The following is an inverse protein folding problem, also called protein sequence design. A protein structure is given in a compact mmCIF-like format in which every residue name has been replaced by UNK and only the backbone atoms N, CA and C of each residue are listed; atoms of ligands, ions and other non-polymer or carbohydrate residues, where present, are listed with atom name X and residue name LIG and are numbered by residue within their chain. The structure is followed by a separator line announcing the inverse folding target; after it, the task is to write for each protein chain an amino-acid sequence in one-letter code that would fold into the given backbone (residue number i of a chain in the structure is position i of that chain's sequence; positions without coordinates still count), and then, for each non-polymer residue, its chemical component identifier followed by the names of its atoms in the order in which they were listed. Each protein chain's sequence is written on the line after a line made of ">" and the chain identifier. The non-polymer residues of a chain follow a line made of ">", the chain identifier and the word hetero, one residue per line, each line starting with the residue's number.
data_IF_614057887080
#
_entry.id   IF_614057887080
#
_cell.length_a   1.000
_cell.length_b   1.000
_cell.length_c   1.000
_cell.angle_alpha   90.00
_cell.angle_beta   90.00
_cell.angle_gamma   90.00
#
_symmetry.space_group_name_H-M   'P 1'
#
loop_
_entity.id
_entity.type
_entity.pdbx_description
1 polymer ?
#
# COMPACT_ATOMS: atom_id res chain seq x y z
N UNK A 1 -0.55 5.24 35.81
CA UNK A 1 -0.72 5.94 35.22
C UNK A 1 -1.32 5.32 33.53
N UNK A 2 -2.11 5.65 33.12
CA UNK A 2 -3.16 4.49 31.99
C UNK A 2 -2.68 5.21 30.62
N UNK A 3 -1.98 4.02 30.02
CA UNK A 3 -1.54 4.06 28.75
C UNK A 3 -2.91 4.86 27.47
N UNK A 4 -2.81 5.66 27.08
CA UNK A 4 -3.50 5.93 26.00
C UNK A 4 -3.28 5.97 24.57
N UNK A 5 -4.01 5.14 23.49
CA UNK A 5 -3.75 4.17 22.24
C UNK A 5 -3.71 5.42 21.64
N UNK A 6 -4.49 6.75 21.81
CA UNK A 6 -4.98 7.81 20.73
C UNK A 6 -3.54 8.83 20.75
N UNK A 7 -3.42 9.29 22.37
CA UNK A 7 -1.67 9.55 22.36
C UNK A 7 -1.21 9.07 21.97
N UNK A 8 -1.01 8.06 22.04
CA UNK A 8 -0.07 7.27 21.55
C UNK A 8 0.37 7.28 19.70
N UNK A 9 -0.84 7.44 19.25
CA UNK A 9 -1.21 7.31 18.08
C UNK A 9 -0.84 8.38 17.20
N UNK A 10 -0.97 9.57 18.03
CA UNK A 10 -0.76 11.36 17.71
C UNK A 10 0.78 10.95 17.23
N UNK A 11 1.54 10.86 18.93
CA UNK A 11 2.79 11.02 18.84
C UNK A 11 3.65 10.09 17.74
N UNK A 12 2.90 9.57 17.03
CA UNK A 12 3.59 7.91 16.20
C UNK A 12 3.19 9.21 15.03
N UNK A 13 2.53 9.77 14.52
CA UNK A 13 1.98 10.45 13.72
C UNK A 13 2.81 11.72 13.18
N UNK A 14 3.61 12.48 14.43
CA UNK A 14 4.05 13.74 14.92
C UNK A 14 5.95 13.24 14.17
N UNK A 15 6.08 11.87 15.11
CA UNK A 15 7.31 11.33 14.86
C UNK A 15 7.73 11.11 12.82
N UNK A 16 6.18 10.84 12.06
CA UNK A 16 6.70 10.91 11.12
C UNK A 16 6.78 12.28 10.44
N UNK A 17 6.13 13.31 10.69
CA UNK A 17 5.74 14.39 10.08
C UNK A 17 7.47 14.91 10.02
N UNK A 18 8.31 14.57 11.50
CA UNK A 18 9.61 14.65 11.20
C UNK A 18 10.49 14.50 10.77
N UNK A 19 10.20 12.98 10.17
CA UNK A 19 10.70 12.40 9.42
C UNK A 19 10.76 12.91 8.28
N UNK A 20 9.98 13.02 7.57
CA UNK A 20 9.43 13.90 6.19
C UNK A 20 9.74 15.15 6.08
N UNK A 21 9.99 15.84 7.34
CA UNK A 21 10.75 17.41 7.10
C UNK A 21 12.11 17.29 7.01
N UNK A 22 12.93 16.28 8.09
CA UNK A 22 14.34 16.13 7.67
C UNK A 22 14.87 15.51 6.78
N UNK A 23 13.72 14.80 5.90
CA UNK A 23 14.22 13.71 4.66
C UNK A 23 14.39 14.92 3.24
N UNK A 24 13.86 16.30 3.31
CA UNK A 24 13.97 17.25 2.95
C UNK A 24 14.75 18.34 2.51
N UNK A 25 15.92 17.70 3.58
CA UNK A 25 17.39 18.82 3.48
C UNK A 25 18.23 18.06 2.14
N UNK A 26 18.37 17.14 1.70
CA UNK A 26 18.95 16.77 0.52
C UNK A 26 19.02 17.28 -0.99
N UNK A 27 19.66 17.71 -1.68
CA UNK A 27 19.94 18.95 -2.63
C UNK A 27 19.06 18.12 -3.70
N UNK A 28 18.70 17.07 -4.17
CA UNK A 28 18.06 17.04 -5.31
C UNK A 28 16.43 16.29 -4.80
N UNK A 29 15.75 16.71 -5.84
CA UNK A 29 14.55 16.49 -6.16
C UNK A 29 14.15 14.92 -5.82
N UNK A 30 14.66 13.85 -6.41
CA UNK A 30 14.47 12.43 -6.41
C UNK A 30 15.04 11.88 -5.12
N UNK A 31 16.03 12.30 -5.15
CA UNK A 31 16.77 11.87 -3.47
C UNK A 31 15.95 12.20 -2.49
N UNK A 32 15.05 13.39 -2.26
CA UNK A 32 13.99 13.69 -1.40
C UNK A 32 12.84 12.69 -1.22
N UNK A 33 12.45 12.49 -2.69
CA UNK A 33 11.06 11.48 -2.78
C UNK A 33 11.58 9.86 -2.35
N UNK A 34 12.79 9.66 -2.21
CA UNK A 34 13.05 8.11 -1.85
C UNK A 34 13.55 8.41 -0.55
N UNK A 35 13.86 9.42 0.00
CA UNK A 35 14.11 9.66 1.35
C UNK A 35 12.86 9.41 2.33
N UNK A 36 12.15 9.76 2.14
CA UNK A 36 10.71 10.57 2.27
C UNK A 36 10.61 8.75 2.48
N UNK A 37 10.01 8.16 1.09
CA UNK A 37 9.13 6.56 0.73
C UNK A 37 10.26 5.74 2.00
N UNK A 38 11.47 5.79 2.73
CA UNK A 38 12.24 4.91 3.24
C UNK A 38 11.88 5.31 4.73
N UNK A 39 11.65 6.52 4.80
CA UNK A 39 11.35 6.93 6.41
C UNK A 39 9.80 6.41 6.52
N UNK A 40 9.04 6.72 5.39
CA UNK A 40 7.92 5.93 6.24
C UNK A 40 7.90 4.15 5.97
N UNK A 41 8.40 3.38 5.20
CA UNK A 41 8.41 2.38 5.14
C UNK A 41 9.06 2.00 6.60
N UNK A 42 10.31 2.55 7.28
CA UNK A 42 10.92 1.99 8.41
C UNK A 42 9.68 2.20 9.32
N UNK A 43 8.98 3.32 9.30
CA UNK A 43 7.75 3.69 10.29
C UNK A 43 6.61 2.62 10.72
N UNK A 44 5.97 2.84 9.49
CA UNK A 44 5.62 1.33 9.39
C UNK A 44 6.13 -0.01 9.98
N UNK A 45 6.78 -0.56 8.99
CA UNK A 45 7.68 -1.47 9.87
C UNK A 45 7.90 -1.41 11.11
N UNK A 46 7.92 -0.25 11.98
CA UNK A 46 7.92 -0.47 13.55
C UNK A 46 6.78 -0.89 14.18
N UNK A 47 5.71 0.27 13.30
CA UNK A 47 4.57 -0.15 14.25
C UNK A 47 4.12 -1.59 13.69
N UNK A 48 4.20 -2.10 12.51
CA UNK A 48 3.21 -3.06 11.89
C UNK A 48 3.79 -4.73 12.52
N UNK A 49 2.60 -5.43 12.85
CA UNK A 49 3.19 -6.76 13.58
C UNK A 49 3.82 -7.40 12.42
N UNK A 50 5.08 -8.68 13.39
CA UNK A 50 6.33 -9.16 12.55
C UNK A 50 5.76 -9.54 11.37
N UNK A 51 4.42 -10.19 10.96
CA UNK A 51 3.97 -11.20 10.14
C UNK A 51 3.23 -9.83 8.87
N UNK A 52 3.32 -8.73 9.15
CA UNK A 52 3.82 -8.04 8.47
C UNK A 52 4.85 -6.97 7.67
N UNK A 53 5.11 -7.53 6.32
CA UNK A 53 6.16 -6.30 5.79
C UNK A 53 5.53 -4.94 4.83
N UNK A 54 6.63 -4.19 4.80
CA UNK A 54 6.46 -2.71 3.81
C UNK A 54 7.42 -2.69 3.11
N UNK A 55 7.09 -2.37 1.91
CA UNK A 55 8.18 -1.94 0.58
C UNK A 55 7.86 -1.18 -0.63
N UNK A 56 8.21 -1.20 -1.88
CA UNK A 56 8.16 -0.66 -2.64
C UNK A 56 8.06 -1.52 -4.08
N UNK A 57 7.25 -1.64 -5.20
CA UNK A 57 7.43 -1.78 -6.22
C UNK A 57 5.70 -2.19 -6.97
N UNK A 58 5.98 -3.56 -7.60
CA UNK A 58 4.60 -3.88 -8.06
C UNK A 58 3.54 -4.97 -7.63
N UNK A 59 2.11 -4.58 -8.66
CA UNK A 59 1.30 -5.95 -7.83
C UNK A 59 1.23 -6.64 -8.50
N UNK A 60 1.07 -8.14 -8.60
CA UNK A 60 0.86 -8.88 -9.92
C UNK A 60 -0.53 -9.69 -9.66
N UNK A 61 -1.17 -9.68 -11.14
CA UNK A 61 -1.91 -11.32 -10.48
C UNK A 61 -1.43 -12.73 -11.08
N UNK A 62 -2.30 -13.60 -10.94
CA UNK A 62 -2.04 -15.01 -11.87
C UNK A 62 -2.28 -15.34 -13.00
N UNK A 63 -3.20 -13.90 -13.94
CA UNK A 63 -3.24 -13.98 -15.19
C UNK A 63 -2.68 -12.76 -15.86
N UNK A 64 -1.31 -12.54 -15.76
CA UNK A 64 -0.41 -11.29 -16.15
C UNK A 64 -1.02 -10.13 -16.01
N UNK A 65 -1.95 -10.22 -14.92
CA UNK A 65 -1.95 -8.27 -14.76
C UNK A 65 -1.24 -7.72 -13.72
N UNK A 66 -0.59 -6.71 -13.95
CA UNK A 66 0.70 -6.10 -13.56
C UNK A 66 0.21 -4.42 -13.02
N UNK A 67 0.20 -3.92 -11.67
CA UNK A 67 -0.12 -2.80 -11.53
C UNK A 67 1.07 -1.79 -12.10
N UNK A 68 1.25 -0.32 -11.30
CA UNK A 68 2.30 0.82 -12.26
C UNK A 68 2.87 0.28 -10.45
N UNK A 69 4.13 0.80 -10.65
CA UNK A 69 4.93 0.66 -9.25
C UNK A 69 4.38 1.98 -8.28
N UNK A 70 4.11 1.12 -6.89
CA UNK A 70 3.81 1.87 -5.68
C UNK A 70 4.88 1.84 -4.91
N UNK A 71 4.97 3.21 -4.04
CA UNK A 71 6.15 3.61 -3.74
C UNK A 71 5.86 2.97 -2.16
N UNK A 72 4.43 2.37 -1.70
CA UNK A 72 4.23 1.50 -0.47
C UNK A 72 3.52 0.31 -0.57
N UNK A 73 3.92 -0.61 -0.31
CA UNK A 73 3.24 -1.84 -0.66
C UNK A 73 3.60 -2.72 0.44
N UNK A 74 2.28 -2.71 1.22
CA UNK A 74 2.36 -3.31 2.77
C UNK A 74 1.40 -4.88 2.33
N UNK A 75 2.20 -6.00 3.04
CA UNK A 75 1.49 -7.52 2.51
C UNK A 75 1.96 -8.38 3.53
N UNK A 76 1.80 -9.82 3.24
CA UNK A 76 2.00 -10.18 4.33
C UNK A 76 3.34 -11.56 4.34
N UNK A 77 3.96 -11.34 4.85
CA UNK A 77 5.88 -11.70 4.62
C UNK A 77 5.67 -13.07 4.89
N UNK A 78 4.37 -14.21 6.00
CA UNK A 78 4.77 -15.20 5.72
C UNK A 78 4.24 -16.23 4.76
N UNK A 79 3.50 -15.44 3.91
CA UNK A 79 2.82 -16.72 2.95
C UNK A 79 3.23 -15.54 1.31
N UNK A 80 3.68 -14.63 1.10
CA UNK A 80 4.28 -13.58 -0.17
C UNK A 80 5.44 -14.24 -0.71
N UNK A 81 5.09 -14.76 -1.68
CA UNK A 81 5.39 -14.45 -2.96
C UNK A 81 6.59 -13.30 -3.65
N UNK A 82 7.55 -12.72 -2.88
CA UNK A 82 8.55 -11.95 -3.45
C UNK A 82 9.26 -12.16 -4.83
N UNK A 83 8.97 -11.58 -5.72
CA UNK A 83 10.06 -11.22 -6.68
C UNK A 83 10.71 -10.34 -6.82
N UNK A 84 11.98 -10.45 -6.53
CA UNK A 84 13.30 -9.25 -6.86
C UNK A 84 14.12 -9.29 -8.05
N UNK A 85 14.24 -8.51 -8.91
CA UNK A 85 14.54 -9.02 -10.55
C UNK A 85 16.05 -8.00 -9.90
N UNK A 86 17.32 -8.36 -10.19
CA UNK A 86 18.24 -8.35 -10.09
C UNK A 86 18.52 -7.43 -8.46
N UNK A 87 18.19 -8.07 -7.63
CA UNK A 87 18.34 -7.73 -6.08
C UNK A 87 17.72 -6.34 -5.71
N UNK A 88 17.14 -5.78 -6.61
CA UNK A 88 16.90 -3.98 -6.60
C UNK A 88 15.47 -4.50 -6.14
N UNK A 89 15.24 -3.98 -4.43
CA UNK A 89 13.86 -3.92 -3.87
C UNK A 89 12.66 -2.99 -4.62
N UNK A 90 13.10 -1.90 -4.94
CA UNK A 90 12.29 -0.81 -5.54
C UNK A 90 11.58 -1.76 -6.77
N UNK A 91 12.08 -2.65 -7.83
CA UNK A 91 11.74 -3.47 -8.40
C UNK A 91 10.83 -4.81 -8.13
N UNK A 92 10.41 -5.07 -7.10
CA UNK A 92 9.64 -6.25 -6.23
C UNK A 92 8.69 -6.16 -6.87
N UNK A 93 7.75 -7.55 -7.19
CA UNK A 93 6.39 -8.16 -7.65
C UNK A 93 6.34 -8.83 -6.48
N UNK A 94 4.84 -8.49 -6.05
CA UNK A 94 3.86 -8.80 -5.33
C UNK A 94 2.70 -9.19 -5.27
N UNK A 95 2.53 -10.85 -5.27
CA UNK A 95 1.42 -11.36 -5.81
C UNK A 95 0.18 -10.58 -4.86
N UNK A 96 -0.78 -10.40 -5.68
CA UNK A 96 -2.47 -9.77 -5.16
C UNK A 96 -2.45 -10.58 -3.89
N UNK A 97 -2.47 -11.31 -3.85
CA UNK A 97 -3.26 -12.38 -2.48
C UNK A 97 -2.72 -12.44 -1.23
N UNK A 98 -1.29 -11.69 -1.74
CA UNK A 98 -0.32 -11.26 -0.21
C UNK A 98 -0.28 -9.52 0.12
N UNK A 99 -1.04 -9.04 -0.93
CA UNK A 99 -0.89 -7.33 -0.88
C UNK A 99 -2.27 -7.28 0.54
N UNK A 100 -2.00 -6.53 1.30
CA UNK A 100 -2.89 -5.76 2.34
C UNK A 100 -3.33 -4.42 1.75
N UNK A 101 -2.10 -3.70 1.37
CA UNK A 101 -2.91 -2.44 1.24
C UNK A 101 -1.27 -1.66 0.28
N UNK A 102 -1.97 -0.67 -0.65
CA UNK A 102 -1.06 0.08 -1.45
C UNK A 102 -1.26 1.29 -1.51
N UNK A 103 0.31 2.14 -1.23
CA UNK A 103 -0.09 3.75 -0.87
C UNK A 103 1.12 4.51 -1.75
N UNK A 104 0.30 5.53 -2.03
CA UNK A 104 1.74 6.52 -2.74
C UNK A 104 1.56 7.43 -1.73
N UNK A 105 3.09 8.45 -1.94
CA UNK A 105 3.98 9.19 -1.04
C UNK A 105 4.39 11.00 -1.82
N UNK A 106 3.50 11.86 -1.63
CA UNK A 106 4.26 13.10 -2.31
C UNK A 106 4.57 14.14 -1.12
N UNK A 107 5.17 14.71 -1.23
CA UNK A 107 5.72 16.24 -0.42
C UNK A 107 4.72 17.22 -0.65
N UNK A 108 4.74 17.59 -1.74
CA UNK A 108 3.41 18.77 -2.07
C UNK A 108 2.90 18.39 -3.18
N UNK A 109 1.57 17.88 -2.95
CA UNK A 109 0.53 17.28 -3.64
C UNK A 109 -0.69 18.32 -4.34
N UNK A 110 -0.16 18.34 -5.60
CA UNK A 110 -1.25 19.77 -6.22
C UNK A 110 -2.27 18.78 -7.00
N UNK A 111 -3.83 19.47 -7.39
CA UNK A 111 -4.90 18.94 -7.95
C UNK A 111 -4.18 17.56 -9.12
N UNK A 112 -3.39 17.58 -9.93
CA UNK A 112 -2.79 16.64 -10.64
C UNK A 112 -2.07 15.62 -10.16
N UNK A 113 -1.22 16.24 -9.38
CA UNK A 113 -0.59 14.91 -8.08
C UNK A 113 -1.36 14.02 -7.40
N UNK A 114 -2.40 14.30 -7.23
CA UNK A 114 -3.52 13.95 -6.21
C UNK A 114 -4.19 13.25 -7.27
N UNK A 115 -4.45 13.31 -8.77
CA UNK A 115 -4.99 12.61 -9.65
C UNK A 115 -4.52 11.72 -10.39
N UNK A 116 -2.89 11.61 -10.22
CA UNK A 116 -1.98 10.61 -11.14
C UNK A 116 -2.43 9.69 -9.76
N UNK A 117 -1.92 10.20 -8.47
CA UNK A 117 -1.87 8.95 -7.35
C UNK A 117 -3.26 8.00 -7.41
N UNK A 118 -4.01 9.06 -7.40
CA UNK A 118 -5.95 8.01 -7.91
C UNK A 118 -5.76 7.44 -8.60
N UNK A 119 -5.32 7.47 -10.01
CA UNK A 119 -5.56 6.73 -11.18
C UNK A 119 -4.44 5.34 -11.29
N UNK A 120 -3.56 5.65 -10.51
CA UNK A 120 -2.37 4.49 -9.92
C UNK A 120 -2.70 3.59 -8.90
N UNK A 121 -3.55 4.12 -7.93
CA UNK A 121 -4.67 3.48 -7.11
C UNK A 121 -5.42 2.44 -7.69
N UNK A 122 -6.19 3.30 -8.75
CA UNK A 122 -7.26 2.58 -9.11
C UNK A 122 -6.94 1.46 -10.23
N UNK A 123 -5.61 1.49 -11.04
CA UNK A 123 -4.99 0.33 -11.65
C UNK A 123 -4.87 -0.90 -10.50
N UNK A 124 -4.73 -0.46 -9.60
CA UNK A 124 -4.52 -1.48 -8.21
C UNK A 124 -5.47 -2.35 -8.06
N UNK A 125 -6.45 -1.85 -8.04
CA UNK A 125 -7.75 -2.25 -7.57
C UNK A 125 -8.88 -3.18 -8.98
N UNK A 126 -7.88 -2.29 -9.94
CA UNK A 126 -8.31 -3.89 -11.15
C UNK A 126 -7.43 -4.56 -11.21
N UNK A 127 -6.43 -5.00 -10.16
CA UNK A 127 -5.92 -6.50 -10.23
C UNK A 127 -6.78 -7.32 -9.80
N UNK A 128 -6.35 -8.38 -10.31
CA UNK A 128 -7.64 -9.45 -10.35
C UNK A 128 -7.30 -10.82 -9.40
N UNK A 129 -7.76 -10.55 -8.06
CA UNK A 129 -7.64 -11.67 -6.81
C UNK A 129 -8.80 -12.53 -7.06
N UNK A 130 -9.38 -12.90 -8.00
CA UNK A 130 -10.21 -14.21 -7.76
C UNK A 130 -10.45 -15.01 -9.17
N UNK A 131 -10.19 -15.80 -9.57
CA UNK A 131 -10.19 -16.77 -10.42
C UNK A 131 -12.07 -16.75 -11.24
N UNK A 132 -11.75 -15.62 -12.76
CA UNK A 132 -13.22 -15.12 -12.90
C UNK A 132 -13.89 -16.73 -13.67
N UNK A 133 -13.04 -18.00 -13.85
CA UNK A 133 -13.67 -19.25 -14.02
C UNK A 133 -14.26 -20.29 -12.82
N UNK A 134 -13.58 -20.06 -11.71
CA UNK A 134 -14.02 -20.57 -10.58
C UNK A 134 -14.14 -19.59 -9.54
N UNK A 135 -15.69 -19.20 -9.27
CA UNK A 135 -15.94 -18.02 -8.54
C UNK A 135 -15.69 -18.98 -7.02
N UNK A 136 -15.91 -18.41 -6.37
CA UNK A 136 -15.46 -18.37 -4.75
C UNK A 136 -14.68 -19.03 -4.18
N UNK A 137 -12.97 -19.27 -5.04
CA UNK A 137 -12.03 -19.75 -4.94
C UNK A 137 -10.51 -18.38 -4.65
N UNK A 138 -10.57 -18.02 -3.50
CA UNK A 138 -9.67 -16.93 -2.97
C UNK A 138 -9.44 -16.95 -1.53
N UNK A 139 -8.37 -16.53 -1.24
CA UNK A 139 -7.48 -16.33 0.31
C UNK A 139 -7.78 -15.65 1.27
N UNK A 140 -8.51 -15.48 2.24
CA UNK A 140 -8.65 -14.35 2.93
C UNK A 140 -7.19 -14.00 3.73
N UNK A 141 -6.93 -12.94 4.06
CA UNK A 141 -6.01 -12.34 4.98
C UNK A 141 -5.70 -12.87 6.33
N UNK A 142 -4.59 -12.97 6.29
CA UNK A 142 -4.07 -14.09 7.41
C UNK A 142 -4.29 -15.42 7.42
N UNK A 143 -4.82 -15.70 6.93
CA UNK A 143 -5.46 -17.24 6.44
C UNK A 143 -4.53 -18.30 5.82
N UNK A 144 -4.08 -19.10 6.06
CA UNK A 144 -3.35 -20.30 5.52
C UNK A 144 -4.74 -21.03 4.59
N UNK A 145 -5.47 -21.16 5.07
CA UNK A 145 -6.70 -21.92 4.19
C UNK A 145 -7.54 -20.95 3.02
N UNK A 146 -7.64 -21.51 1.78
CA UNK A 146 -8.79 -20.79 0.87
C UNK A 146 -9.91 -21.27 1.22
N UNK A 147 -10.72 -20.14 0.94
CA UNK A 147 -12.25 -20.63 1.26
C UNK A 147 -13.20 -20.93 -0.46
N UNK A 148 -13.53 -22.25 -0.14
CA UNK A 148 -14.49 -22.38 -1.75
C UNK A 148 -15.96 -23.18 -0.83
N UNK A 149 -16.59 -22.05 -2.06
CA UNK A 149 -18.50 -23.18 -1.91
C UNK A 149 -19.26 -22.87 -0.13
N UNK A 150 -18.63 -21.39 -0.06
CA UNK A 150 -19.43 -21.02 1.14
C UNK A 150 -20.25 -19.46 0.67
N UNK A 151 -20.99 -19.08 0.22
CA UNK A 151 -22.06 -18.01 -0.42
C UNK A 151 -22.27 -17.19 0.57
N UNK A 152 -22.10 -16.92 1.87
CA UNK A 152 -21.45 -16.14 2.89
C UNK A 152 -19.86 -15.64 2.98
N UNK A 153 -18.95 -16.38 2.10
CA UNK A 153 -17.79 -16.45 1.79
C UNK A 153 -17.06 -16.19 0.31
N UNK A 154 -17.47 -15.71 -0.17
CA UNK A 154 -17.77 -15.41 -1.79
C UNK A 154 -17.15 -14.12 -1.94
N UNK A 155 -15.92 -13.75 -2.96
CA UNK A 155 -15.53 -12.35 -2.94
C UNK A 155 -16.36 -11.71 -3.70
N UNK A 156 -16.54 -10.43 -2.76
CA UNK A 156 -17.30 -9.00 -2.98
C UNK A 156 -16.72 -8.17 -2.55
N UNK A 157 -15.66 -7.64 -3.61
CA UNK A 157 -15.10 -5.96 -3.38
C UNK A 157 -15.83 -4.88 -3.35
N UNK A 158 -17.15 -5.10 -3.67
CA UNK A 158 -17.85 -4.01 -3.65
C UNK A 158 -18.49 -3.91 -2.17
N UNK A 159 -18.58 -5.21 -1.52
CA UNK A 159 -19.65 -5.31 0.04
C UNK A 159 -18.62 -5.36 0.73
N UNK A 160 -17.48 -6.20 1.04
CA UNK A 160 -16.22 -6.56 1.93
C UNK A 160 -15.22 -5.97 1.47
N UNK A 161 -15.13 -5.03 2.24
CA UNK A 161 -13.69 -3.84 2.21
C UNK A 161 -12.75 -4.93 1.94
N UNK A 162 -12.47 -6.04 3.11
CA UNK A 162 -11.66 -7.06 2.87
C UNK A 162 -11.00 -7.62 1.79
N UNK A 163 -11.54 -7.87 0.84
CA UNK A 163 -11.37 -8.39 -0.51
C UNK A 163 -10.82 -7.77 -1.33
N UNK A 164 -10.99 -6.45 -1.52
CA UNK A 164 -9.83 -5.49 -2.16
C UNK A 164 -8.43 -5.04 -1.12
N UNK A 165 -7.69 -4.72 -2.01
CA UNK A 165 -6.47 -4.25 -1.37
C UNK A 165 -6.74 -2.98 -1.22
N UNK A 166 -6.63 -2.55 0.11
CA UNK A 166 -6.50 -0.91 0.81
C UNK A 166 -5.26 -0.22 -0.08
N UNK A 167 -6.35 0.96 0.13
CA UNK A 167 -5.19 1.92 -0.67
C UNK A 167 -4.87 3.59 -0.23
N UNK A 168 -3.91 3.75 0.36
CA UNK A 168 -4.11 5.01 0.64
C UNK A 168 -3.25 6.33 -0.08
N UNK A 169 -3.27 7.53 0.25
CA UNK A 169 -2.44 8.47 -0.18
C UNK A 169 -1.64 9.31 0.76
N UNK A 170 -0.69 10.02 0.68
CA UNK A 170 0.27 10.42 1.77
C UNK A 170 0.72 11.94 1.30
N UNK A 171 0.36 12.69 1.84
CA UNK A 171 0.79 14.07 1.43
C UNK A 171 1.50 15.14 2.73
N UNK A 172 2.41 15.63 2.94
CA UNK A 172 2.97 16.31 3.81
C UNK A 172 2.31 17.97 3.40
N UNK A 173 2.07 18.13 2.03
CA UNK A 173 1.36 19.58 2.38
C UNK A 173 0.38 19.17 0.65
N UNK A 174 -0.69 19.61 0.91
CA UNK A 174 -1.99 19.71 -0.52
C UNK A 174 -1.98 20.41 -0.85
N UNK A 175 -2.17 21.05 -2.02
CA UNK A 175 -3.43 22.21 -2.45
C UNK A 175 -4.37 22.05 -3.88
N UNK A 176 -5.51 21.94 -3.34
CA UNK A 176 -6.55 21.65 -4.19
C UNK A 176 -7.48 22.63 -4.24
N UNK A 177 -7.25 22.95 -5.50
CA UNK A 177 -7.62 24.27 -6.18
C UNK A 177 -9.72 24.27 -6.16
N UNK A 178 -10.25 24.55 -5.79
CA UNK A 178 -11.21 24.69 -5.37
C UNK A 178 -12.24 25.33 -6.78
N UNK A 179 -11.18 25.49 -7.56
CA UNK A 179 -11.87 25.95 -9.43
C UNK A 179 -11.71 25.26 -10.54
N UNK A 180 -12.71 23.99 -9.93
CA UNK A 180 -13.34 23.29 -11.47
C UNK A 180 -14.20 22.73 -10.65
N UNK A 181 -15.49 23.03 -10.39
CA UNK A 181 -16.88 22.67 -10.59
C UNK A 181 -17.79 22.99 -11.70
#
# INVERSE_FOLDING_TARGET
>A
MKFNVSDFLKYVGEELVLKFNSASNHSHPHAIGRARECGVIEKLEALLPSGVGVGSGFVIDLYGGVSKQSDIVIYEKNFASRFIPNNVEDYAYYSCENVLAVGEVKSNANSNDIKDSIEKLKLVKQIQREKPKEKGVYRNFFSSVCSQDIDSQSFDPVTKDIDHIFTFFNSQNSSIDRNNS
#
